data_IF_148026467360
#
_entry.id   IF_148026467360
#
_cell.length_a   1.000
_cell.length_b   1.000
_cell.length_c   1.000
_cell.angle_alpha   90.00
_cell.angle_beta   90.00
_cell.angle_gamma   90.00
#
_symmetry.space_group_name_H-M   'P 1'
#
loop_
_entity.id
_entity.type
_entity.pdbx_description
1 polymer ?
#
# COMPACT_ATOMS: atom_id res chain seq x y z
N UNK A 1 -39.47 2.33 21.83
CA UNK A 1 -39.05 0.41 21.72
C UNK A 1 -37.97 0.48 20.41
N UNK A 2 -36.57 0.00 21.44
CA UNK A 2 -35.23 -0.16 21.06
C UNK A 2 -35.23 -1.52 20.70
N UNK A 3 -35.17 -1.92 19.41
CA UNK A 3 -34.37 -3.12 18.70
C UNK A 3 -33.26 -3.16 19.17
N UNK A 4 -33.00 -3.63 20.43
CA UNK A 4 -31.82 -4.40 21.07
C UNK A 4 -30.83 -4.99 19.70
N UNK A 5 -30.00 -4.71 18.88
CA UNK A 5 -29.30 -5.78 18.71
C UNK A 5 -28.76 -6.62 19.61
N UNK A 6 -28.84 -7.44 19.41
CA UNK A 6 -28.44 -8.81 20.31
C UNK A 6 -26.94 -8.76 20.76
N UNK A 7 -26.40 -8.39 22.02
CA UNK A 7 -24.65 -8.52 22.28
C UNK A 7 -24.32 -7.16 22.00
N UNK A 8 -25.13 -6.04 22.35
CA UNK A 8 -23.90 -4.61 22.38
C UNK A 8 -24.53 -4.41 23.68
N UNK A 9 -23.53 -3.63 24.11
CA UNK A 9 -23.60 -2.43 25.73
C UNK A 9 -22.79 -1.24 24.88
N UNK A 10 -23.68 -0.46 26.02
CA UNK A 10 -23.41 1.59 25.72
C UNK A 10 -22.20 1.59 26.33
N UNK A 11 -21.31 2.49 25.15
CA UNK A 11 -20.09 3.02 25.72
C UNK A 11 -19.91 4.20 25.92
N UNK A 12 -20.43 5.54 26.93
CA UNK A 12 -20.10 6.44 27.05
C UNK A 12 -18.33 6.77 26.85
N UNK A 13 -18.27 7.83 25.72
CA UNK A 13 -17.25 8.48 25.35
C UNK A 13 -17.52 10.52 25.22
N UNK A 14 -16.42 11.03 25.53
CA UNK A 14 -16.51 12.06 25.58
C UNK A 14 -15.42 12.52 23.76
N UNK A 15 -16.21 13.09 23.42
CA UNK A 15 -15.31 13.82 21.48
C UNK A 15 -15.89 15.16 21.75
N UNK A 16 -14.47 16.13 21.48
CA UNK A 16 -14.56 17.46 21.03
C UNK A 16 -15.94 17.21 19.63
N UNK A 17 -17.05 18.80 20.27
CA UNK A 17 -17.81 18.53 19.03
C UNK A 17 -17.54 18.87 17.31
N UNK A 18 -16.52 19.12 17.23
CA UNK A 18 -15.76 19.81 16.02
C UNK A 18 -15.54 18.24 15.24
N UNK A 19 -14.65 17.53 16.54
CA UNK A 19 -14.73 15.87 15.32
C UNK A 19 -15.82 14.95 15.76
N UNK A 20 -17.00 15.33 16.65
CA UNK A 20 -18.19 14.60 16.59
C UNK A 20 -18.96 15.19 14.91
N UNK A 21 -19.01 16.09 15.06
CA UNK A 21 -19.68 17.05 13.26
C UNK A 21 -19.16 16.49 12.19
N UNK A 22 -17.42 16.14 12.13
CA UNK A 22 -16.73 15.67 10.79
C UNK A 22 -16.79 14.62 10.77
N UNK A 23 -17.10 13.55 11.60
CA UNK A 23 -17.27 12.14 11.92
C UNK A 23 -18.65 11.82 10.93
N UNK A 24 -19.65 12.34 11.48
CA UNK A 24 -20.83 12.27 11.01
C UNK A 24 -21.18 12.57 9.03
N UNK A 25 -20.45 13.86 9.25
CA UNK A 25 -20.61 14.67 7.67
C UNK A 25 -19.91 13.40 6.56
N UNK A 26 -18.74 12.63 7.30
CA UNK A 26 -17.76 12.13 6.79
C UNK A 26 -18.42 10.83 6.22
N UNK A 27 -19.55 10.06 7.45
CA UNK A 27 -20.56 8.91 7.05
C UNK A 27 -21.26 9.02 6.62
N UNK A 28 -21.75 10.25 6.54
CA UNK A 28 -23.17 10.85 5.16
C UNK A 28 -22.31 11.02 4.05
N UNK A 29 -20.98 11.51 3.41
CA UNK A 29 -21.05 11.16 2.51
C UNK A 29 -20.09 9.96 1.89
N UNK A 30 -19.76 8.88 2.91
CA UNK A 30 -19.49 7.34 2.85
C UNK A 30 -20.33 6.54 1.79
N UNK A 31 -22.18 7.13 3.02
CA UNK A 31 -22.98 6.05 2.83
C UNK A 31 -24.28 6.70 2.76
N UNK A 32 -24.85 6.95 1.48
CA UNK A 32 -26.05 7.39 0.49
C UNK A 32 -27.27 6.93 1.82
N UNK A 33 -27.42 6.14 2.62
CA UNK A 33 -28.53 6.28 3.52
C UNK A 33 -27.96 6.03 4.96
N UNK A 34 -27.97 6.71 5.84
CA UNK A 34 -28.06 6.85 7.45
C UNK A 34 -28.34 6.39 7.92
N UNK A 35 -28.77 4.52 7.71
CA UNK A 35 -29.43 3.53 8.50
C UNK A 35 -29.43 3.61 10.55
N UNK A 36 -30.40 3.34 10.65
CA UNK A 36 -30.16 3.06 12.22
C UNK A 36 -29.23 1.91 12.76
N UNK A 37 -28.21 2.59 13.38
CA UNK A 37 -27.19 1.89 13.86
C UNK A 37 -25.55 2.03 13.31
N UNK A 38 -25.23 2.71 12.23
CA UNK A 38 -24.52 3.10 11.26
C UNK A 38 -23.65 3.72 12.53
N UNK A 39 -23.38 4.65 12.97
CA UNK A 39 -22.23 5.20 13.97
C UNK A 39 -22.22 3.89 14.60
N UNK A 40 -22.71 3.37 15.37
CA UNK A 40 -22.69 2.41 16.37
C UNK A 40 -21.46 1.23 15.71
N UNK A 41 -21.77 0.61 14.53
CA UNK A 41 -20.90 -0.07 13.50
C UNK A 41 -19.79 0.49 13.36
N UNK A 42 -19.50 1.84 12.39
CA UNK A 42 -18.49 2.33 12.43
C UNK A 42 -17.32 2.53 13.45
N UNK A 43 -18.00 2.73 14.29
CA UNK A 43 -16.92 3.43 16.02
C UNK A 43 -16.84 1.56 16.51
N UNK A 44 -17.72 0.89 16.37
CA UNK A 44 -17.02 -0.52 16.46
C UNK A 44 -16.28 -1.14 15.79
N UNK A 45 -16.07 -1.10 14.46
CA UNK A 45 -14.58 -1.22 13.18
C UNK A 45 -13.62 -0.40 13.50
N UNK A 46 -13.51 0.78 13.86
CA UNK A 46 -12.74 1.52 13.95
C UNK A 46 -12.08 1.59 15.13
N UNK A 47 -12.55 1.32 16.49
CA UNK A 47 -12.33 0.67 17.51
C UNK A 47 -11.56 -0.61 17.91
N UNK A 48 -12.39 -1.84 17.13
CA UNK A 48 -11.73 -3.12 16.36
C UNK A 48 -10.29 -3.35 15.81
N UNK A 49 -10.08 -1.99 14.99
CA UNK A 49 -9.15 -1.59 14.23
C UNK A 49 -7.90 -1.71 14.95
N UNK A 50 -8.10 -0.38 15.76
CA UNK A 50 -7.25 0.00 16.72
C UNK A 50 -6.97 -0.94 17.70
N UNK A 51 -7.83 -1.82 18.68
CA UNK A 51 -6.95 -2.89 19.52
C UNK A 51 -6.64 -3.96 18.63
N UNK A 52 -6.72 -4.01 17.31
CA UNK A 52 -6.10 -4.90 16.56
C UNK A 52 -4.97 -4.58 16.15
N UNK A 53 -4.42 -3.02 15.70
CA UNK A 53 -3.17 -2.80 15.07
C UNK A 53 -2.58 -2.32 17.21
N UNK A 54 -2.69 -2.21 17.89
CA UNK A 54 -2.54 -1.98 19.04
C UNK A 54 -2.02 -3.46 20.02
N UNK A 55 -2.80 -4.70 19.70
CA UNK A 55 -2.83 -5.37 20.72
C UNK A 55 -1.92 -6.59 19.75
N UNK A 56 -1.53 -6.66 18.21
CA UNK A 56 -0.83 -7.14 17.48
C UNK A 56 0.81 -6.54 17.08
N UNK A 57 0.70 -5.75 18.09
CA UNK A 57 2.12 -4.86 18.41
C UNK A 57 2.88 -6.30 19.47
N UNK A 58 2.28 -6.86 20.07
CA UNK A 58 2.97 -8.05 21.07
C UNK A 58 2.86 -9.28 20.40
N UNK A 59 2.17 -9.53 19.41
CA UNK A 59 2.33 -10.66 18.64
C UNK A 59 2.33 -10.91 16.95
N UNK A 60 4.12 -10.43 17.03
CA UNK A 60 4.35 -10.47 15.81
C UNK A 60 3.68 -9.64 13.94
N UNK A 61 4.37 -9.34 13.48
CA UNK A 61 4.27 -8.07 12.54
C UNK A 61 3.18 -9.39 11.27
N UNK A 62 2.19 -8.72 11.25
CA UNK A 62 0.98 -8.62 10.10
C UNK A 62 0.19 -7.90 9.96
N UNK A 63 0.48 -6.34 10.45
CA UNK A 63 -0.02 -5.19 10.36
C UNK A 63 0.93 -4.77 9.36
N UNK A 64 0.03 -5.12 7.36
CA UNK A 64 0.74 -4.15 6.59
C UNK A 64 1.07 -2.71 6.69
N UNK A 65 1.85 -2.64 6.79
CA UNK A 65 2.95 -1.53 6.94
C UNK A 65 2.90 -1.64 5.40
N UNK A 66 3.25 -0.60 4.23
CA UNK A 66 3.09 -0.72 2.84
C UNK A 66 4.74 -1.39 2.68
N UNK A 67 4.21 -2.54 2.43
CA UNK A 67 5.56 -3.20 2.51
C UNK A 67 6.50 -2.99 2.19
N UNK A 68 7.48 -2.72 3.74
CA UNK A 68 8.72 -1.68 3.23
C UNK A 68 9.39 -2.27 1.76
N UNK A 69 9.60 -0.80 0.86
CA UNK A 69 10.21 -1.30 -0.56
C UNK A 69 10.61 -2.58 -0.41
N UNK A 70 10.33 -3.22 -1.43
CA UNK A 70 11.31 -5.00 -1.42
C UNK A 70 12.83 -4.08 -1.53
N UNK A 71 13.40 -5.03 -0.75
CA UNK A 71 15.18 -4.93 -1.24
C UNK A 71 15.41 -4.56 -2.72
N UNK A 72 14.31 -5.09 -3.85
CA UNK A 72 14.52 -4.90 -5.04
C UNK A 72 13.72 -3.83 -5.59
N UNK A 73 12.30 -3.56 -4.87
CA UNK A 73 11.86 -1.93 -5.86
C UNK A 73 12.40 -0.70 -5.81
N UNK A 74 13.75 -0.64 -4.43
CA UNK A 74 13.97 0.47 -4.92
C UNK A 74 15.08 0.45 -6.06
N UNK A 75 16.01 -0.09 -6.13
CA UNK A 75 16.75 -0.72 -6.91
C UNK A 75 16.00 -0.37 -8.28
N UNK A 76 14.95 -0.73 -8.49
CA UNK A 76 14.10 -0.89 -9.66
C UNK A 76 13.65 0.71 -10.02
N UNK A 77 13.38 1.21 -9.25
CA UNK A 77 12.63 2.26 -9.78
C UNK A 77 13.79 3.74 -9.64
N UNK A 78 15.06 3.21 -9.02
CA UNK A 78 16.34 3.73 -9.72
C UNK A 78 16.89 3.80 -11.50
N UNK A 79 16.71 2.27 -11.72
CA UNK A 79 16.38 1.70 -13.04
C UNK A 79 15.72 2.67 -14.19
N UNK A 80 14.29 2.37 -13.51
CA UNK A 80 13.34 2.99 -14.39
C UNK A 80 13.44 4.73 -14.51
N UNK A 81 14.00 4.88 -13.36
CA UNK A 81 13.97 6.77 -13.66
C UNK A 81 15.45 6.76 -14.43
N UNK A 82 16.17 6.38 -14.69
CA UNK A 82 17.08 6.06 -15.42
C UNK A 82 16.46 6.22 -16.93
N UNK A 83 15.82 4.79 -17.39
CA UNK A 83 15.67 4.52 -18.00
C UNK A 83 14.55 5.78 -18.84
N UNK A 84 13.47 6.48 -18.25
CA UNK A 84 13.04 7.58 -17.98
C UNK A 84 13.85 8.99 -18.78
N UNK A 85 14.94 9.15 -17.83
CA UNK A 85 15.77 9.69 -18.17
C UNK A 85 16.87 10.08 -19.69
N UNK A 86 16.59 8.38 -20.07
CA UNK A 86 17.31 8.46 -21.59
C UNK A 86 16.12 8.72 -22.51
N UNK A 87 14.80 9.23 -22.32
CA UNK A 87 13.86 9.99 -23.19
C UNK A 87 12.75 8.69 -24.02
N UNK A 88 12.69 8.01 -22.78
CA UNK A 88 11.54 6.98 -22.77
C UNK A 88 10.47 7.78 -21.66
N UNK A 89 9.48 8.69 -22.47
CA UNK A 89 8.49 9.41 -21.90
C UNK A 89 7.79 8.67 -20.98
N UNK A 90 7.38 7.05 -21.20
CA UNK A 90 6.95 6.88 -19.80
C UNK A 90 6.87 5.12 -20.09
N UNK A 91 7.50 4.83 -19.38
CA UNK A 91 7.50 3.57 -18.77
C UNK A 91 5.81 2.32 -18.52
N UNK A 92 4.70 2.62 -18.99
CA UNK A 92 3.61 2.17 -18.79
C UNK A 92 3.95 0.85 -18.30
N UNK A 93 3.17 0.46 -17.40
CA UNK A 93 3.31 -0.64 -16.88
C UNK A 93 2.68 -2.23 -18.30
N UNK A 94 3.84 -2.78 -18.64
CA UNK A 94 3.39 -3.67 -19.82
C UNK A 94 4.52 -3.17 -20.96
N UNK A 95 5.36 -2.54 -20.62
CA UNK A 95 6.06 -1.35 -21.64
C UNK A 95 7.11 -2.50 -22.42
N UNK A 96 7.78 -2.72 -23.62
CA UNK A 96 8.51 -3.54 -23.84
C UNK A 96 9.66 -2.48 -23.62
N UNK A 97 10.60 -3.20 -23.62
CA UNK A 97 12.42 -2.42 -23.42
C UNK A 97 13.42 -3.42 -23.91
N UNK A 98 13.87 -3.06 -24.67
CA UNK A 98 15.45 -4.12 -25.20
C UNK A 98 16.30 -4.04 -24.57
N UNK A 99 16.99 -5.29 -24.57
CA UNK A 99 17.74 -5.68 -23.40
C UNK A 99 18.92 -5.02 -23.21
N UNK A 100 19.25 -4.43 -24.08
CA UNK A 100 20.40 -3.64 -23.92
C UNK A 100 20.37 -2.53 -23.37
N UNK A 101 19.39 -2.16 -23.47
CA UNK A 101 18.86 -0.53 -22.73
C UNK A 101 18.75 -0.80 -20.83
N UNK A 102 18.13 -1.62 -20.90
CA UNK A 102 18.02 -2.58 -19.45
C UNK A 102 19.39 -2.71 -19.05
N UNK A 103 20.50 -3.27 -19.49
CA UNK A 103 21.71 -3.67 -19.07
C UNK A 103 22.22 -2.20 -19.01
N UNK A 104 22.36 -1.13 -20.14
CA UNK A 104 23.14 0.35 -19.71
C UNK A 104 22.24 0.96 -18.13
N UNK A 105 21.01 0.89 -18.22
CA UNK A 105 20.10 1.87 -17.04
C UNK A 105 20.58 0.47 -15.62
N UNK A 106 21.33 -0.11 -15.71
CA UNK A 106 21.30 -1.20 -14.29
C UNK A 106 23.09 -0.53 -14.15
N UNK A 107 24.00 -0.77 -15.27
CA UNK A 107 25.22 -0.78 -14.79
C UNK A 107 25.80 1.24 -14.72
N UNK A 108 24.10 2.48 -15.09
CA UNK A 108 24.36 3.51 -14.42
C UNK A 108 23.89 3.79 -13.13
N UNK A 109 23.53 2.82 -12.51
CA UNK A 109 22.94 2.85 -11.28
C UNK A 109 23.05 1.75 -10.34
N UNK A 110 23.22 0.63 -10.50
CA UNK A 110 24.65 -0.23 -9.50
C UNK A 110 25.83 -0.55 -9.43
N UNK A 111 26.04 -0.36 -10.94
CA UNK A 111 27.86 -0.79 -11.44
C UNK A 111 27.97 -1.63 -12.72
N UNK A 112 29.37 -1.33 -13.05
CA UNK A 112 29.35 -1.92 -14.43
C UNK A 112 29.77 -3.43 -14.59
N UNK A 113 30.11 -4.07 -13.19
CA UNK A 113 30.17 -5.50 -12.95
C UNK A 113 29.53 -6.22 -13.40
N UNK A 114 30.24 -7.02 -14.58
CA UNK A 114 29.06 -8.53 -15.38
C UNK A 114 28.31 -9.01 -13.99
N UNK A 115 28.54 -9.19 -12.79
CA UNK A 115 28.45 -10.05 -11.45
C UNK A 115 27.06 -9.74 -11.18
N UNK A 116 26.96 -8.03 -10.87
CA UNK A 116 25.98 -7.00 -10.89
C UNK A 116 25.27 -7.26 -11.64
N UNK A 117 25.50 -6.67 -12.66
CA UNK A 117 23.90 -6.80 -13.99
C UNK A 117 23.61 -7.91 -13.95
N UNK A 118 24.41 -9.14 -14.10
CA UNK A 118 23.46 -10.30 -14.03
C UNK A 118 22.86 -10.71 -12.78
N UNK A 119 23.19 -10.67 -11.59
CA UNK A 119 22.50 -10.40 -10.21
C UNK A 119 20.89 -9.89 -10.37
N UNK A 120 21.28 -8.30 -10.95
CA UNK A 120 19.96 -7.70 -10.77
C UNK A 120 18.80 -7.80 -11.83
N UNK A 121 19.32 -8.18 -13.20
CA UNK A 121 18.31 -9.12 -13.96
C UNK A 121 17.38 -10.26 -13.45
N UNK A 122 18.05 -10.85 -13.23
CA UNK A 122 17.81 -12.25 -12.13
C UNK A 122 16.97 -12.02 -11.42
N UNK A 123 17.42 -10.77 -10.59
CA UNK A 123 16.14 -10.41 -9.15
C UNK A 123 15.03 -9.66 -9.71
N UNK A 124 15.05 -8.95 -10.53
CA UNK A 124 13.98 -8.17 -11.33
C UNK A 124 12.88 -9.08 -12.41
N UNK A 125 13.76 -10.04 -12.51
CA UNK A 125 12.86 -11.27 -13.28
C UNK A 125 12.13 -11.86 -12.05
N UNK A 126 12.70 -13.00 -11.46
CA UNK A 126 12.23 -13.36 -10.01
C UNK A 126 11.14 -12.98 -9.22
N UNK A 127 11.31 -11.35 -9.31
CA UNK A 127 10.29 -10.40 -8.55
C UNK A 127 8.93 -10.43 -9.13
N UNK A 128 9.18 -10.11 -10.14
CA UNK A 128 8.18 -9.82 -11.79
C UNK A 128 7.77 -8.84 -11.48
N UNK A 129 9.42 -8.38 -11.82
CA UNK A 129 9.35 -6.61 -12.31
C UNK A 129 9.55 -6.86 -13.74
N UNK A 130 10.37 -7.54 -14.46
CA UNK A 130 10.98 -7.87 -15.79
C UNK A 130 10.40 -8.86 -16.46
N UNK A 131 9.71 -9.21 -17.43
CA UNK A 131 9.75 -10.39 -17.96
C UNK A 131 10.07 -10.29 -19.60
N UNK A 132 10.90 -11.52 -19.31
CA UNK A 132 11.52 -11.79 -21.18
C UNK A 132 10.31 -12.27 -21.78
N UNK A 133 10.75 -11.64 -23.37
CA UNK A 133 9.83 -12.27 -24.30
C UNK A 133 10.60 -12.57 -24.88
N UNK A 134 10.15 -14.26 -24.81
CA UNK A 134 10.84 -15.48 -25.75
C UNK A 134 10.65 -15.16 -27.15
#
# INVERSE_FOLDING_TARGET
MVCMVKDKTLMGVYLSNDFNKKFRRFLALKYEDVGRGLLSSEVEQALAYWVAMHTSAQKDPLINTPNPLSRVSRPYMDVKRCLESMGFVDLAPGATIARKLLIEAIKQTRGSDPRTIKKWLQTFHESGLVKPLN
#
